data_IF_429182813396
#
_entry.id   IF_429182813396
#
_cell.length_a   1.000
_cell.length_b   1.000
_cell.length_c   1.000
_cell.angle_alpha   90.00
_cell.angle_beta   90.00
_cell.angle_gamma   90.00
#
_symmetry.space_group_name_H-M   'P 1'
#
loop_
_entity.id
_entity.type
_entity.pdbx_description
1 polymer ?
#
# COMPACT_ATOMS: atom_id res chain seq x y z
N UNK A 1 -29.72 5.51 12.32
CA UNK A 1 -28.48 6.28 11.75
C UNK A 1 -27.67 6.98 13.40
N UNK A 2 -26.79 6.50 13.42
CA UNK A 2 -25.74 6.73 14.70
C UNK A 2 -24.88 8.03 14.42
N UNK A 3 -24.75 9.01 14.82
CA UNK A 3 -24.22 10.43 14.08
C UNK A 3 -23.50 10.49 15.43
N UNK A 4 -22.37 10.34 15.54
CA UNK A 4 -20.94 10.60 16.06
C UNK A 4 -20.88 12.30 16.29
N UNK A 5 -20.85 12.47 17.69
CA UNK A 5 -20.51 14.00 18.42
C UNK A 5 -20.01 14.76 17.75
N UNK A 6 -18.98 14.44 16.32
CA UNK A 6 -18.39 15.40 15.52
C UNK A 6 -19.35 15.62 13.90
N UNK A 7 -20.40 15.13 14.20
CA UNK A 7 -20.97 15.15 12.86
C UNK A 7 -20.85 13.90 11.82
N UNK A 8 -19.27 13.42 11.86
CA UNK A 8 -19.41 12.40 11.04
C UNK A 8 -20.10 11.18 11.08
N UNK A 9 -20.78 10.85 10.19
CA UNK A 9 -21.66 9.44 10.04
C UNK A 9 -20.84 8.48 9.62
N UNK A 10 -21.06 7.49 9.65
CA UNK A 10 -20.34 5.74 9.39
C UNK A 10 -19.99 6.03 7.87
N UNK A 11 -20.98 6.19 7.46
CA UNK A 11 -21.32 5.79 5.83
C UNK A 11 -19.84 6.93 5.24
N UNK A 12 -20.12 8.07 5.53
CA UNK A 12 -18.98 8.85 4.98
C UNK A 12 -17.53 8.31 5.42
N UNK A 13 -17.10 7.91 6.51
CA UNK A 13 -15.90 7.17 6.93
C UNK A 13 -15.66 5.67 5.99
N UNK A 14 -16.59 5.00 5.72
CA UNK A 14 -16.86 3.65 5.02
C UNK A 14 -16.65 4.02 3.50
N UNK A 15 -17.01 5.46 2.72
CA UNK A 15 -16.90 5.65 1.66
C UNK A 15 -15.25 6.28 1.26
N UNK A 16 -14.80 7.33 2.07
CA UNK A 16 -13.43 7.80 2.26
C UNK A 16 -12.37 6.49 2.40
N UNK A 17 -12.86 5.72 3.39
CA UNK A 17 -12.36 4.23 3.14
C UNK A 17 -11.87 3.45 1.93
N UNK A 18 -13.25 3.44 1.11
CA UNK A 18 -12.72 2.66 -0.18
C UNK A 18 -12.60 3.34 -1.33
N UNK A 19 -12.49 4.96 -1.29
CA UNK A 19 -12.28 6.28 -2.32
C UNK A 19 -10.71 5.98 -1.83
N UNK A 20 -9.86 5.80 -0.73
CA UNK A 20 -8.69 5.56 -0.64
C UNK A 20 -7.83 4.55 -0.80
N UNK A 21 -8.98 3.07 -0.76
CA UNK A 21 -8.49 1.99 -1.03
C UNK A 21 -8.89 1.82 -2.70
N UNK A 22 -9.64 2.49 -3.42
CA UNK A 22 -9.30 2.91 -4.58
C UNK A 22 -8.26 3.21 -5.03
N UNK A 23 -7.90 4.83 -4.73
CA UNK A 23 -6.66 5.01 -5.61
C UNK A 23 -5.71 4.59 -4.43
N UNK A 24 -5.38 4.19 -3.63
CA UNK A 24 -3.99 3.81 -2.85
C UNK A 24 -3.96 1.70 -3.21
N UNK A 25 -4.85 0.94 -3.87
CA UNK A 25 -4.40 -0.35 -4.18
C UNK A 25 -4.23 -0.45 -5.64
N UNK A 26 -4.82 0.86 -5.97
CA UNK A 26 -4.19 0.59 -7.92
C UNK A 26 -2.48 0.89 -7.55
N UNK A 27 -1.93 -0.39 -7.42
CA UNK A 27 -0.59 -0.07 -8.08
C UNK A 27 0.11 -0.23 -9.39
N UNK A 28 0.57 0.48 -9.90
CA UNK A 28 0.88 0.31 -11.38
C UNK A 28 1.44 -1.26 -11.62
N UNK A 29 1.23 -1.22 -12.87
CA UNK A 29 1.89 -2.54 -13.19
C UNK A 29 3.17 -3.15 -13.04
N UNK A 30 4.38 -1.89 -13.13
CA UNK A 30 5.67 -1.99 -13.00
C UNK A 30 5.85 -2.40 -10.82
N UNK A 31 5.02 -1.74 -10.29
CA UNK A 31 5.49 -1.89 -8.88
C UNK A 31 4.59 -3.14 -8.60
N UNK A 32 3.74 -3.73 -9.13
CA UNK A 32 3.07 -4.75 -9.03
C UNK A 32 4.20 -6.34 -9.31
N UNK A 33 5.06 -6.07 -10.33
CA UNK A 33 5.90 -6.92 -10.73
C UNK A 33 6.94 -7.17 -9.89
N UNK A 34 7.45 -5.58 -9.42
CA UNK A 34 8.48 -5.73 -8.85
C UNK A 34 8.35 -6.55 -7.36
N UNK A 35 7.15 -6.32 -7.17
CA UNK A 35 6.84 -6.96 -5.62
C UNK A 35 6.37 -8.28 -5.85
N UNK A 36 6.28 -8.86 -6.95
CA UNK A 36 6.30 -10.33 -7.21
C UNK A 36 7.70 -10.98 -7.11
N UNK A 37 8.75 -10.26 -7.94
CA UNK A 37 10.20 -10.54 -7.94
C UNK A 37 11.09 -10.79 -6.75
N UNK A 38 10.68 -10.40 -5.64
CA UNK A 38 10.71 -9.94 -3.74
C UNK A 38 10.68 -11.45 -3.51
N UNK A 39 9.63 -12.31 -4.16
CA UNK A 39 9.24 -13.89 -3.41
C UNK A 39 9.10 -13.72 -1.70
N UNK A 40 8.45 -12.69 -1.57
CA UNK A 40 8.26 -12.04 -0.16
C UNK A 40 6.86 -12.98 0.35
N UNK A 41 6.84 -13.49 1.43
CA UNK A 41 6.11 -14.60 2.62
C UNK A 41 4.65 -13.70 2.62
N UNK A 42 3.36 -14.02 3.17
CA UNK A 42 2.18 -13.05 2.73
C UNK A 42 2.29 -12.27 3.96
N UNK A 43 3.20 -12.50 4.99
CA UNK A 43 3.07 -11.19 5.84
C UNK A 43 4.18 -9.85 5.91
N UNK A 44 5.19 -10.59 5.10
CA UNK A 44 6.09 -9.31 4.70
C UNK A 44 5.48 -8.13 3.18
N UNK A 45 4.99 -9.57 2.19
CA UNK A 45 3.92 -8.74 1.09
C UNK A 45 2.75 -7.91 2.17
N UNK A 46 1.99 -8.06 2.84
CA UNK A 46 1.09 -7.14 3.14
C UNK A 46 2.11 -6.08 4.20
N UNK A 47 2.74 -5.93 4.46
CA UNK A 47 3.30 -4.84 5.41
C UNK A 47 4.30 -3.88 4.59
N UNK A 48 4.42 -4.43 3.74
CA UNK A 48 5.02 -3.68 2.42
C UNK A 48 3.82 -2.84 1.13
N UNK A 49 2.93 -3.86 1.54
CA UNK A 49 1.73 -2.74 0.51
C UNK A 49 1.16 -2.14 1.48
N UNK A 50 1.29 -1.98 2.95
CA UNK A 50 0.68 -1.44 3.76
C UNK A 50 1.46 0.71 3.33
N UNK A 51 2.70 0.30 3.56
CA UNK A 51 3.96 1.27 3.51
C UNK A 51 3.83 1.85 2.04
N UNK A 52 3.56 0.81 0.92
CA UNK A 52 3.84 1.32 -0.54
C UNK A 52 2.22 2.53 -0.40
N UNK A 53 1.11 2.12 0.19
CA UNK A 53 -0.13 2.69 -0.08
C UNK A 53 -0.02 4.27 0.17
N UNK A 54 1.09 4.61 1.61
CA UNK A 54 1.25 5.87 1.66
C UNK A 54 2.42 6.77 0.51
N UNK A 55 2.47 6.72 -0.21
CA UNK A 55 3.42 6.47 -1.25
C UNK A 55 2.94 7.00 -2.72
N UNK A 56 3.41 8.17 -3.26
CA UNK A 56 3.81 8.34 -4.42
C UNK A 56 3.93 6.97 -5.59
N UNK A 57 3.74 6.50 -6.79
CA UNK A 57 4.13 6.24 -7.67
C UNK A 57 6.00 6.42 -7.97
N UNK A 58 6.12 7.62 -7.56
CA UNK A 58 7.74 7.27 -7.32
C UNK A 58 8.44 6.92 -6.76
N UNK A 59 7.69 7.54 -5.56
CA UNK A 59 8.38 6.92 -4.15
C UNK A 59 8.21 5.30 -3.75
N UNK A 60 6.96 5.03 -4.17
CA UNK A 60 6.79 3.64 -4.69
C UNK A 60 7.76 2.45 -5.36
N UNK A 61 8.32 3.33 -6.21
CA UNK A 61 9.35 2.56 -7.23
C UNK A 61 10.60 2.79 -6.57
N UNK A 62 11.12 3.97 -5.68
CA UNK A 62 12.16 4.19 -5.03
C UNK A 62 12.42 3.09 -3.91
N UNK A 63 11.17 2.71 -3.25
CA UNK A 63 11.20 1.87 -1.93
C UNK A 63 11.55 0.53 -2.69
N UNK A 64 10.81 0.16 -3.29
CA UNK A 64 11.20 -1.10 -4.26
C UNK A 64 12.84 -1.17 -4.48
N UNK A 65 13.14 -0.36 -5.30
CA UNK A 65 14.30 -0.47 -5.60
C UNK A 65 15.16 -1.03 -4.36
N UNK A 66 15.46 0.28 -3.22
CA UNK A 66 15.91 -0.03 -2.17
C UNK A 66 16.09 -1.32 -1.24
N UNK A 67 14.85 -1.97 -1.32
CA UNK A 67 14.15 -3.41 -0.89
C UNK A 67 14.66 -4.07 -1.18
N UNK A 68 15.00 -4.51 -3.12
CA UNK A 68 15.55 -5.56 -3.71
C UNK A 68 17.42 -5.57 -3.75
N UNK A 69 17.78 -4.13 -3.62
CA UNK A 69 19.07 -3.93 -3.21
C UNK A 69 19.44 -4.47 -1.86
N UNK A 70 18.63 -4.53 -0.67
CA UNK A 70 19.20 -5.21 0.66
C UNK A 70 19.21 -7.02 0.91
N UNK A 71 17.78 -7.29 0.15
CA UNK A 71 17.65 -8.84 0.07
C UNK A 71 19.29 -9.31 -0.81
N UNK A 72 19.49 -8.55 -2.69
CA UNK A 72 21.12 -9.23 -2.42
C UNK A 72 22.16 -8.76 -1.58
N UNK A 73 21.88 -8.33 -0.85
CA UNK A 73 22.80 -8.09 -0.18
C UNK A 73 23.31 -9.11 1.12
N UNK A 74 21.74 -9.39 1.46
CA UNK A 74 21.60 -11.05 2.18
C UNK A 74 22.00 -12.15 1.83
N UNK A 75 21.98 -12.77 0.56
CA UNK A 75 22.16 -13.78 -0.38
C UNK A 75 23.77 -14.04 -0.97
#
# INVERSE_FOLDING_TARGET
MTINEDGTTFDKLDLVKRYFSRIFNTLSKEVREDLLELELDKEELKEIKKELAFLSEEKQIEYLKELKTEKQRET
#
